data_IF_556050636706
#
_entry.id   IF_556050636706
#
_cell.length_a   1.000
_cell.length_b   1.000
_cell.length_c   1.000
_cell.angle_alpha   90.00
_cell.angle_beta   90.00
_cell.angle_gamma   90.00
#
_symmetry.space_group_name_H-M   'P 1'
#
loop_
_entity.id
_entity.type
_entity.pdbx_description
1 polymer ?
#
# COMPACT_ATOMS: atom_id res chain seq x y z
N UNK A 1 19.05 13.17 -4.16
CA UNK A 1 17.96 12.19 -4.61
C UNK A 1 18.21 11.44 -5.96
N UNK A 2 18.70 10.27 -5.45
CA UNK A 2 18.89 9.08 -6.67
C UNK A 2 18.43 8.85 -7.63
N UNK A 3 18.42 8.69 -9.09
CA UNK A 3 17.45 7.90 -9.49
C UNK A 3 18.16 6.71 -10.35
N UNK A 4 16.91 5.73 -10.27
CA UNK A 4 17.13 4.66 -11.09
C UNK A 4 16.63 4.06 -12.28
N UNK A 5 17.36 3.86 -13.25
CA UNK A 5 16.22 3.54 -14.86
C UNK A 5 17.05 1.82 -15.07
N UNK A 6 15.98 1.41 -15.46
CA UNK A 6 15.93 0.01 -15.54
C UNK A 6 15.63 -0.07 -17.46
N UNK A 7 16.11 -1.04 -17.90
CA UNK A 7 15.27 -1.53 -19.46
C UNK A 7 14.04 -1.60 -19.64
N UNK A 8 13.27 -2.10 -18.52
CA UNK A 8 11.76 -2.58 -18.74
C UNK A 8 10.94 -2.74 -17.06
N UNK A 9 9.39 -2.86 -17.64
CA UNK A 9 8.45 -2.48 -16.56
C UNK A 9 9.19 -4.05 -15.51
N UNK A 10 9.08 -4.71 -15.42
CA UNK A 10 9.41 -5.98 -15.13
C UNK A 10 10.30 -5.48 -14.26
N UNK A 11 11.57 -5.47 -14.68
CA UNK A 11 13.19 -5.13 -13.86
C UNK A 11 12.73 -3.89 -12.92
N UNK A 12 12.16 -2.45 -13.74
CA UNK A 12 11.55 -1.85 -12.76
C UNK A 12 10.80 -2.00 -11.27
N UNK A 13 9.82 -2.78 -11.89
CA UNK A 13 8.97 -3.25 -10.70
C UNK A 13 10.04 -4.39 -9.60
N UNK A 14 10.37 -5.30 -10.34
CA UNK A 14 11.28 -6.22 -9.64
C UNK A 14 12.21 -4.90 -8.58
N UNK A 15 12.96 -4.28 -9.37
CA UNK A 15 14.06 -3.04 -8.04
C UNK A 15 13.26 -2.43 -7.65
N UNK A 16 11.88 -2.08 -7.54
CA UNK A 16 11.41 -1.16 -6.61
C UNK A 16 10.96 -1.89 -5.76
N UNK A 17 10.50 -3.00 -5.62
CA UNK A 17 9.77 -4.08 -4.90
C UNK A 17 10.79 -4.66 -3.66
N UNK A 18 12.52 -4.65 -4.22
CA UNK A 18 13.68 -4.95 -3.42
C UNK A 18 13.88 -3.62 -2.64
N UNK A 19 13.64 -2.51 -3.03
CA UNK A 19 13.78 -1.31 -2.23
C UNK A 19 13.01 -1.12 -1.18
N UNK A 20 11.63 -1.48 -1.58
CA UNK A 20 10.49 -0.65 -0.73
C UNK A 20 10.43 -2.25 0.66
N UNK A 21 10.50 -3.22 0.16
CA UNK A 21 10.37 -4.41 1.00
C UNK A 21 12.23 -4.83 2.30
N UNK A 22 13.46 -3.72 1.00
CA UNK A 22 14.12 -3.68 2.56
C UNK A 22 13.61 -2.49 3.60
N UNK A 23 13.53 -1.18 3.05
CA UNK A 23 13.29 -0.66 3.99
C UNK A 23 11.79 -0.95 5.02
N UNK A 24 10.78 -1.72 4.27
CA UNK A 24 10.04 -2.28 5.30
C UNK A 24 10.43 -3.27 6.24
N UNK A 25 11.71 -3.87 5.98
CA UNK A 25 11.99 -4.74 6.70
C UNK A 25 13.09 -4.08 8.28
N UNK A 26 13.65 -3.09 7.24
CA UNK A 26 14.65 -2.35 8.26
C UNK A 26 13.60 -1.67 9.45
N UNK A 27 12.61 -1.33 9.08
CA UNK A 27 11.54 -0.49 9.81
C UNK A 27 10.56 -1.41 10.62
N UNK A 28 10.95 -2.50 10.45
CA UNK A 28 10.17 -3.74 11.00
C UNK A 28 11.45 -4.23 12.54
N UNK A 29 12.58 -4.06 11.67
CA UNK A 29 13.71 -4.83 12.38
C UNK A 29 13.91 -3.33 13.69
N UNK A 30 13.89 -1.71 13.38
CA UNK A 30 14.18 -1.05 14.18
C UNK A 30 13.01 -0.87 15.25
N UNK A 31 11.58 -0.70 14.95
CA UNK A 31 10.40 0.17 15.33
C UNK A 31 9.68 -1.17 15.77
N UNK A 32 9.50 -2.41 15.54
CA UNK A 32 8.89 -3.29 15.98
C UNK A 32 8.16 -3.30 14.70
N UNK A 33 7.24 -2.43 14.18
CA UNK A 33 6.39 -2.50 12.85
C UNK A 33 6.65 -1.62 11.56
N UNK A 34 6.06 -1.58 10.62
CA UNK A 34 6.61 -0.14 8.96
C UNK A 34 4.98 -0.31 9.16
N UNK A 35 4.88 1.43 8.66
CA UNK A 35 3.81 1.96 7.93
C UNK A 35 4.13 2.02 6.42
N UNK A 36 3.21 1.71 5.38
CA UNK A 36 3.87 1.90 3.96
C UNK A 36 2.55 2.26 3.45
N UNK A 37 2.56 3.09 2.58
CA UNK A 37 1.37 3.76 1.41
C UNK A 37 1.51 3.09 0.26
N UNK A 38 0.79 2.56 -0.41
CA UNK A 38 0.34 1.80 -2.06
C UNK A 38 -0.62 2.39 -2.48
N UNK A 39 -0.15 2.93 -3.56
CA UNK A 39 -0.43 3.33 -4.45
C UNK A 39 -1.03 2.14 -5.90
N UNK A 40 -2.05 2.43 -6.58
CA UNK A 40 -2.46 1.76 -7.52
C UNK A 40 -2.33 1.88 -9.06
N UNK A 41 -2.71 1.39 -9.94
CA UNK A 41 -2.34 1.48 -11.76
C UNK A 41 -1.55 0.26 -11.98
N UNK A 42 -1.35 0.38 -13.13
CA UNK A 42 -0.51 -0.70 -13.91
C UNK A 42 0.54 -0.91 -13.69
N UNK A 43 1.80 0.24 -13.67
CA UNK A 43 2.97 0.53 -13.12
C UNK A 43 2.97 0.16 -11.75
N UNK A 44 2.28 -0.48 -11.02
CA UNK A 44 2.84 -1.46 -9.86
C UNK A 44 2.52 -3.00 -9.64
N UNK A 45 2.06 -3.40 -11.13
CA UNK A 45 1.86 -4.56 -11.61
C UNK A 45 2.92 -5.82 -10.63
N UNK A 46 4.19 -5.38 -11.69
CA UNK A 46 5.82 -6.43 -11.34
C UNK A 46 6.10 -5.73 -9.63
N UNK A 47 6.00 -4.89 -9.43
CA UNK A 47 6.45 -4.37 -8.17
C UNK A 47 5.35 -5.37 -7.25
N UNK A 48 3.58 -4.93 -7.17
CA UNK A 48 3.47 -5.70 -6.11
C UNK A 48 3.55 -7.14 -6.11
N UNK A 49 3.40 -7.83 -7.41
CA UNK A 49 4.22 -9.29 -7.27
C UNK A 49 5.09 -9.40 -6.78
N UNK A 50 5.86 -8.85 -7.14
CA UNK A 50 7.65 -9.59 -6.55
C UNK A 50 7.22 -8.84 -5.19
N UNK A 51 6.80 -7.91 -4.32
CA UNK A 51 7.13 -7.44 -3.13
C UNK A 51 6.18 -8.45 -2.18
N UNK A 52 4.92 -8.78 -2.52
CA UNK A 52 4.36 -9.75 -2.04
C UNK A 52 4.56 -11.15 -1.98
N UNK A 53 6.38 -11.90 -2.94
CA UNK A 53 7.00 -13.02 -2.79
C UNK A 53 8.13 -12.83 -1.96
N UNK A 54 8.35 -11.80 -1.55
CA UNK A 54 9.52 -11.40 -0.34
C UNK A 54 8.92 -11.69 1.10
N UNK A 55 9.98 -12.82 1.67
CA UNK A 55 9.55 -13.23 3.34
C UNK A 55 9.30 -11.78 3.76
N UNK A 56 8.28 -10.99 4.04
CA UNK A 56 8.07 -9.80 5.21
C UNK A 56 7.17 -10.14 6.18
N UNK A 57 7.38 -9.90 7.34
CA UNK A 57 5.87 -10.58 8.60
C UNK A 57 4.53 -9.17 8.19
N UNK A 58 4.17 -9.56 7.39
CA UNK A 58 3.25 -8.96 7.27
C UNK A 58 2.18 -8.38 8.64
N UNK A 59 2.46 -9.23 9.56
CA UNK A 59 1.66 -8.83 11.14
C UNK A 59 1.88 -7.81 11.61
N UNK A 60 3.32 -7.06 11.25
CA UNK A 60 3.76 -5.78 11.92
C UNK A 60 3.75 -4.89 10.78
N UNK A 61 2.86 -4.61 9.94
CA UNK A 61 2.46 -4.02 8.49
C UNK A 61 1.34 -3.35 8.47
N UNK A 62 1.45 -1.77 8.85
CA UNK A 62 0.46 -1.02 8.12
C UNK A 62 0.21 -0.72 7.04
N UNK A 63 -0.51 -0.65 6.26
CA UNK A 63 -1.11 -0.35 4.82
C UNK A 63 -1.71 1.19 5.40
N UNK A 64 -1.93 2.20 4.34
CA UNK A 64 -2.75 3.64 3.92
C UNK A 64 -2.82 3.33 2.61
N UNK A 65 -4.07 3.36 1.89
CA UNK A 65 -4.38 3.79 0.49
C UNK A 65 -4.01 4.87 -0.06
N UNK A 66 -2.79 5.30 -0.83
CA UNK A 66 -2.95 6.06 -1.66
C UNK A 66 -4.18 7.08 -2.12
N UNK A 67 -5.33 6.59 -2.83
CA UNK A 67 -6.36 7.71 -3.29
C UNK A 67 -7.10 7.01 -3.25
N UNK A 68 -8.50 7.41 -4.24
CA UNK A 68 -9.49 6.64 -4.14
C UNK A 68 -10.99 7.50 -5.06
N UNK A 69 -11.51 7.07 -6.21
CA UNK A 69 -12.72 7.54 -6.55
C UNK A 69 -13.99 7.94 -5.38
N UNK A 70 -14.06 9.15 -5.23
CA UNK A 70 -15.35 9.57 -4.74
C UNK A 70 -16.34 8.93 -5.53
N UNK A 71 -17.80 8.47 -4.53
CA UNK A 71 -18.81 7.61 -4.89
C UNK A 71 -19.41 6.62 -4.91
N UNK A 72 -17.73 5.98 -5.37
CA UNK A 72 -17.49 4.56 -5.73
C UNK A 72 -17.73 3.96 -5.07
N UNK A 73 -18.52 2.76 -5.42
CA UNK A 73 -18.52 1.74 -4.42
C UNK A 73 -16.95 0.29 -4.54
N UNK A 74 -16.86 0.12 -3.23
CA UNK A 74 -15.53 -0.68 -3.21
C UNK A 74 -15.85 -1.74 -3.92
N UNK A 75 -16.83 -2.44 -4.39
CA UNK A 75 -17.22 -3.56 -5.16
C UNK A 75 -16.74 -3.03 -6.84
N UNK A 76 -16.96 -2.32 -7.01
CA UNK A 76 -16.93 -1.31 -8.91
C UNK A 76 -15.83 -1.98 -9.22
N UNK A 77 -16.12 -2.41 -10.44
CA UNK A 77 -14.52 -2.65 -11.45
C UNK A 77 -13.69 -1.57 -11.16
N UNK A 78 -13.47 -0.32 -11.11
CA UNK A 78 -12.74 1.02 -11.24
C UNK A 78 -12.37 0.88 -9.92
N UNK A 79 -12.68 0.58 -8.62
CA UNK A 79 -12.31 0.97 -7.12
C UNK A 79 -10.89 0.34 -7.00
N UNK A 80 -10.56 1.26 -6.47
CA UNK A 80 -8.87 1.27 -6.26
C UNK A 80 -8.82 0.25 -4.47
N UNK A 81 -9.70 0.31 -3.82
CA UNK A 81 -9.80 -0.44 -2.73
C UNK A 81 -10.20 -2.20 -3.21
N UNK A 82 -10.88 -1.94 -4.15
CA UNK A 82 -11.02 -3.68 -4.76
C UNK A 82 -9.41 -4.03 -5.24
N UNK A 83 -9.05 -3.07 -5.99
CA UNK A 83 -7.68 -3.59 -6.70
C UNK A 83 -6.82 -4.27 -5.48
N UNK A 84 -6.86 -3.00 -4.58
CA UNK A 84 -5.59 -3.44 -3.70
C UNK A 84 -6.18 -4.24 -2.79
N UNK A 85 -7.79 -5.04 -2.13
CA UNK A 85 -7.94 -6.06 -1.71
C UNK A 85 -7.17 -7.23 -2.49
N UNK A 86 -7.77 -7.85 -3.43
CA UNK A 86 -7.20 -8.39 -4.80
C UNK A 86 -5.82 -9.08 -5.01
N UNK A 87 -5.59 -7.89 -5.13
CA UNK A 87 -4.08 -7.64 -5.77
C UNK A 87 -2.73 -7.74 -4.43
N UNK A 88 -3.51 -7.35 -3.42
CA UNK A 88 -2.35 -7.58 -2.15
C UNK A 88 -2.95 -8.18 -0.59
N UNK A 89 -4.03 -7.62 -0.24
CA UNK A 89 -4.28 -7.81 1.11
C UNK A 89 -4.55 -9.10 0.85
N UNK A 90 -5.70 -9.56 0.07
CA UNK A 90 -5.82 -11.09 -0.19
C UNK A 90 -4.68 -11.85 -0.49
N UNK A 91 -3.66 -11.19 -0.80
CA UNK A 91 -2.19 -12.36 -1.02
C UNK A 91 -1.33 -12.53 -0.30
N UNK A 92 -1.20 -11.82 0.77
CA UNK A 92 -0.59 -11.84 1.85
C UNK A 92 -0.59 -12.41 2.86
N UNK A 93 -0.30 -12.61 3.66
CA UNK A 93 -0.69 -13.97 5.38
C UNK A 93 -0.42 -13.15 6.20
N UNK A 94 -1.62 -12.61 7.11
CA UNK A 94 -1.46 -12.04 8.59
C UNK A 94 -1.36 -10.61 8.45
N UNK A 95 -1.81 -9.80 7.17
CA UNK A 95 -1.64 -8.43 7.13
C UNK A 95 -2.19 -7.65 8.57
N UNK A 96 -1.44 -6.37 9.27
CA UNK A 96 -1.47 -5.86 10.49
C UNK A 96 -3.26 -5.37 10.38
N UNK A 97 -2.79 -4.32 8.99
CA UNK A 97 -4.42 -3.82 8.81
C UNK A 97 -3.97 -2.91 7.67
N UNK A 98 -4.92 -2.41 6.75
CA UNK A 98 -4.92 -1.70 5.98
C UNK A 98 -6.26 -0.64 6.30
N UNK A 99 -5.65 0.55 5.46
CA UNK A 99 -6.84 2.08 5.92
C UNK A 99 -6.73 2.14 4.85
N UNK A 100 -8.35 1.60 4.14
CA UNK A 100 -8.93 2.49 2.91
C UNK A 100 -9.42 3.59 2.79
N UNK A 101 -9.24 4.18 1.85
CA UNK A 101 -10.24 5.34 1.61
C UNK A 101 -11.94 5.02 1.16
N UNK A 102 -12.71 5.65 2.32
CA UNK A 102 -14.16 5.31 1.88
C UNK A 102 -14.77 6.06 0.57
N UNK A 103 -14.29 5.96 -0.42
CA UNK A 103 -15.05 7.57 -1.56
C UNK A 103 -16.44 7.06 -1.99
N UNK A 104 -17.11 5.95 -1.16
CA UNK A 104 -18.48 6.07 -0.98
C UNK A 104 -19.01 6.33 0.26
N UNK A 105 -18.42 7.05 0.81
CA UNK A 105 -18.95 7.27 2.67
C UNK A 105 -20.30 8.16 2.52
N UNK A 106 -21.25 7.98 2.90
CA UNK A 106 -21.91 8.95 3.14
C UNK A 106 -21.57 10.52 3.61
N UNK A 107 -20.64 10.48 4.65
CA UNK A 107 -20.07 12.16 4.71
C UNK A 107 -18.84 11.92 4.50
N UNK A 108 -18.09 12.49 3.26
CA UNK A 108 -16.90 12.26 3.11
C UNK A 108 -16.00 13.38 4.12
N UNK A 109 -16.67 13.98 4.64
CA UNK A 109 -16.54 14.95 5.64
C UNK A 109 -15.67 14.24 7.61
N UNK A 110 -16.36 13.29 7.60
CA UNK A 110 -16.05 12.12 8.46
C UNK A 110 -15.04 11.88 8.09
N UNK A 111 -14.92 10.95 7.09
CA UNK A 111 -13.78 10.22 6.50
C UNK A 111 -12.81 10.62 6.21
N UNK A 112 -12.06 11.89 5.68
CA UNK A 112 -11.49 12.93 5.92
C UNK A 112 -11.08 12.79 7.13
N UNK A 113 -11.82 13.09 8.46
CA UNK A 113 -11.24 13.30 9.62
C UNK A 113 -10.81 11.91 9.94
N UNK A 114 -11.35 10.93 9.88
CA UNK A 114 -10.66 9.58 10.25
C UNK A 114 -9.17 9.13 9.60
N UNK A 115 -8.79 9.45 8.56
CA UNK A 115 -7.96 9.41 7.63
C UNK A 115 -6.74 10.09 8.30
N UNK A 116 -7.36 11.69 8.60
CA UNK A 116 -6.33 12.63 8.65
C UNK A 116 -5.65 12.52 10.49
N UNK A 117 -6.68 11.35 11.13
CA UNK A 117 -6.57 11.09 12.41
C UNK A 117 -5.62 10.07 12.77
N UNK A 118 -5.85 9.00 11.95
CA UNK A 118 -4.98 8.06 11.36
C UNK A 118 -3.53 8.30 11.00
N UNK A 119 -3.52 8.70 9.82
CA UNK A 119 -1.76 9.32 9.12
C UNK A 119 -1.15 10.03 10.07
N UNK A 120 -1.71 11.16 11.09
CA UNK A 120 -0.96 12.02 11.54
C UNK A 120 -0.51 11.09 13.03
N UNK A 121 -0.86 9.71 13.21
CA UNK A 121 -0.47 9.23 14.53
C UNK A 121 1.13 8.43 13.83
N UNK A 122 1.57 7.91 13.00
CA UNK A 122 2.72 7.34 12.54
C UNK A 122 3.26 8.05 11.63
N UNK A 123 4.60 7.50 11.38
CA UNK A 123 5.42 7.90 10.54
C UNK A 123 5.34 6.83 9.37
N UNK A 124 5.10 7.16 8.38
CA UNK A 124 5.28 6.58 6.90
C UNK A 124 7.01 6.45 6.79
N UNK A 125 7.06 4.64 6.88
CA UNK A 125 8.54 4.40 6.63
C UNK A 125 8.50 3.85 5.23
N UNK A 126 7.61 4.22 4.00
CA UNK A 126 7.55 3.52 2.46
C UNK A 126 6.50 4.50 1.82
#
# INVERSE_FOLDING_TARGET
MKIWIQENEEENGKEAAIKGGTFIKEAINQRGSATIILATGTSQFHMLQHLIAMDIDWSRVEVFHLDEYVGLSDQHPASFRKYLRERFEQRVKNLKRINYINGDAPDLSTELGRLKELINRVTIDV
#
